data_IF_954205193260
#
_entry.id   IF_954205193260
#
_cell.length_a   1.000
_cell.length_b   1.000
_cell.length_c   1.000
_cell.angle_alpha   90.00
_cell.angle_beta   90.00
_cell.angle_gamma   90.00
#
_symmetry.space_group_name_H-M   'P 1'
#
loop_
_entity.id
_entity.type
_entity.pdbx_description
1 polymer ?
#
# COMPACT_ATOMS: atom_id res chain seq x y z
N UNK A 1 -46.48 73.67 -55.60
CA UNK A 1 -45.45 74.31 -54.78
C UNK A 1 -45.23 72.92 -54.06
N UNK A 2 -43.74 72.76 -54.29
CA UNK A 2 -42.97 72.48 -53.74
C UNK A 2 -42.34 71.52 -52.56
N UNK A 3 -41.81 70.85 -52.61
CA UNK A 3 -40.12 71.07 -52.76
C UNK A 3 -39.57 69.58 -52.99
N UNK A 4 -38.88 69.43 -54.05
CA UNK A 4 -38.00 68.32 -53.98
C UNK A 4 -36.97 68.50 -53.68
N UNK A 5 -36.55 68.34 -52.72
CA UNK A 5 -35.31 67.91 -51.72
C UNK A 5 -34.51 66.80 -52.18
N UNK A 6 -33.93 66.28 -52.83
CA UNK A 6 -33.20 65.25 -52.97
C UNK A 6 -32.10 65.59 -52.17
N UNK A 7 -31.59 65.47 -50.47
CA UNK A 7 -30.79 65.81 -49.96
C UNK A 7 -29.42 64.43 -50.79
N UNK A 8 -28.67 64.87 -51.58
CA UNK A 8 -27.39 64.10 -51.81
C UNK A 8 -26.91 63.65 -50.09
N UNK A 9 -26.61 62.43 -50.04
CA UNK A 9 -25.65 62.20 -49.23
C UNK A 9 -24.59 62.81 -49.77
N UNK A 10 -23.73 63.49 -48.53
CA UNK A 10 -22.02 63.67 -48.97
C UNK A 10 -21.52 62.51 -48.88
N UNK A 11 -20.56 63.02 -49.65
CA UNK A 11 -19.43 61.57 -50.30
C UNK A 11 -19.11 61.54 -49.02
N UNK A 12 -18.39 62.11 -48.12
CA UNK A 12 -17.86 62.04 -46.67
C UNK A 12 -18.50 61.31 -45.71
N UNK A 13 -20.13 61.22 -46.13
CA UNK A 13 -20.83 60.72 -45.18
C UNK A 13 -20.96 59.01 -45.28
N UNK A 14 -21.21 59.07 -46.61
CA UNK A 14 -20.83 57.65 -46.94
C UNK A 14 -19.37 56.79 -46.93
N UNK A 15 -18.43 57.64 -46.95
CA UNK A 15 -17.42 57.11 -46.23
C UNK A 15 -16.96 56.64 -44.84
N UNK A 16 -17.56 57.60 -43.93
CA UNK A 16 -17.80 57.29 -42.62
C UNK A 16 -18.62 55.83 -41.98
N UNK A 17 -19.74 56.01 -42.91
CA UNK A 17 -20.72 54.60 -43.09
C UNK A 17 -20.21 53.56 -43.33
N UNK A 18 -19.46 53.50 -44.12
CA UNK A 18 -18.02 52.23 -44.72
C UNK A 18 -16.99 52.35 -43.93
N UNK A 19 -16.59 52.89 -43.44
CA UNK A 19 -15.55 52.90 -42.19
C UNK A 19 -16.04 52.27 -40.66
N UNK A 20 -17.17 52.88 -40.54
CA UNK A 20 -17.66 52.18 -39.25
C UNK A 20 -18.14 50.91 -39.34
N UNK A 21 -18.96 50.34 -40.25
CA UNK A 21 -19.49 48.99 -41.03
C UNK A 21 -17.67 48.27 -41.31
N UNK A 22 -16.79 48.62 -41.74
CA UNK A 22 -15.66 48.17 -41.99
C UNK A 22 -15.24 47.64 -40.41
N UNK A 23 -15.29 48.37 -39.52
CA UNK A 23 -14.85 49.01 -38.04
C UNK A 23 -15.41 47.34 -37.71
N UNK A 24 -16.87 47.45 -37.65
CA UNK A 24 -17.90 46.68 -37.35
C UNK A 24 -17.72 45.15 -37.46
N UNK A 25 -17.26 44.96 -38.81
CA UNK A 25 -17.15 43.57 -39.94
C UNK A 25 -16.16 43.30 -38.77
N UNK A 26 -14.97 43.77 -38.87
CA UNK A 26 -13.57 43.33 -38.47
C UNK A 26 -13.86 42.74 -36.95
N UNK A 27 -14.65 43.73 -36.16
CA UNK A 27 -14.55 43.43 -34.95
C UNK A 27 -15.47 41.82 -34.83
N UNK A 28 -16.47 42.04 -35.36
CA UNK A 28 -16.96 40.70 -35.18
C UNK A 28 -16.97 39.80 -35.71
N UNK A 29 -16.31 39.96 -36.91
CA UNK A 29 -15.60 38.88 -37.63
C UNK A 29 -13.94 38.12 -36.71
N UNK A 30 -13.51 38.61 -35.97
CA UNK A 30 -12.35 38.53 -34.93
C UNK A 30 -13.60 37.82 -34.09
N UNK A 31 -14.24 38.18 -33.35
CA UNK A 31 -15.35 37.66 -32.58
C UNK A 31 -15.73 36.32 -32.56
N UNK A 32 -16.02 36.41 -33.78
CA UNK A 32 -16.92 35.08 -34.46
C UNK A 32 -16.02 33.96 -34.54
N UNK A 33 -14.59 34.54 -35.46
CA UNK A 33 -13.34 33.26 -35.27
C UNK A 33 -12.63 32.82 -34.14
N UNK A 34 -12.41 33.39 -33.05
CA UNK A 34 -11.99 33.82 -31.37
C UNK A 34 -13.42 32.35 -31.07
N UNK A 35 -14.51 32.82 -31.28
CA UNK A 35 -15.38 32.34 -30.36
C UNK A 35 -15.58 30.24 -31.03
N UNK A 36 -15.15 30.79 -32.71
CA UNK A 36 -15.26 29.04 -33.10
C UNK A 36 -14.36 28.49 -32.73
N UNK A 37 -12.84 29.12 -33.00
CA UNK A 37 -11.67 28.50 -32.07
C UNK A 37 -11.59 28.17 -31.03
N UNK A 38 -12.66 28.72 -30.04
CA UNK A 38 -12.93 28.63 -28.13
C UNK A 38 -13.30 26.81 -28.47
N UNK A 39 -14.82 27.46 -29.01
CA UNK A 39 -15.52 25.82 -29.41
C UNK A 39 -14.73 24.61 -29.94
N UNK A 40 -14.24 24.99 -30.97
CA UNK A 40 -13.60 23.61 -31.57
C UNK A 40 -12.49 23.10 -30.51
N UNK A 41 -11.88 23.86 -29.60
CA UNK A 41 -10.94 23.37 -28.65
C UNK A 41 -11.51 22.77 -27.81
N UNK A 42 -12.61 23.75 -26.86
CA UNK A 42 -13.54 23.04 -25.86
C UNK A 42 -13.65 21.68 -26.18
N UNK A 43 -14.47 21.64 -28.02
CA UNK A 43 -14.81 19.94 -27.70
C UNK A 43 -13.99 18.97 -28.18
N UNK A 44 -12.88 19.53 -28.95
CA UNK A 44 -10.88 18.53 -28.81
C UNK A 44 -11.11 18.28 -27.22
N UNK A 45 -10.95 19.20 -26.54
CA UNK A 45 -10.62 18.53 -25.18
C UNK A 45 -11.44 17.95 -24.29
N UNK A 46 -12.68 17.90 -24.52
CA UNK A 46 -13.93 16.96 -23.89
C UNK A 46 -13.45 15.77 -24.54
N UNK A 47 -13.62 15.70 -26.13
CA UNK A 47 -13.31 14.63 -26.61
C UNK A 47 -11.91 13.73 -26.38
N UNK A 48 -10.68 14.64 -26.37
CA UNK A 48 -9.53 13.44 -25.82
C UNK A 48 -9.95 13.31 -24.41
N UNK A 49 -10.57 13.95 -23.10
CA UNK A 49 -10.46 13.50 -22.05
C UNK A 49 -11.52 12.64 -22.10
N UNK A 50 -12.68 12.28 -22.81
CA UNK A 50 -13.64 11.35 -23.10
C UNK A 50 -12.96 9.55 -23.68
N UNK A 51 -12.03 9.85 -24.25
CA UNK A 51 -11.16 8.85 -24.66
C UNK A 51 -10.37 8.53 -23.73
N UNK A 52 -9.52 9.34 -23.09
CA UNK A 52 -8.81 9.02 -22.17
C UNK A 52 -9.65 8.33 -21.03
N UNK A 53 -10.57 8.58 -20.60
CA UNK A 53 -11.60 8.11 -19.63
C UNK A 53 -12.11 6.32 -20.32
N UNK A 54 -12.54 6.39 -21.38
CA UNK A 54 -12.77 5.50 -21.43
C UNK A 54 -11.62 4.57 -22.03
N UNK A 55 -10.47 4.52 -22.50
CA UNK A 55 -9.34 3.86 -22.26
C UNK A 55 -8.95 3.36 -21.07
N UNK A 56 -9.39 4.56 -19.94
CA UNK A 56 -8.79 4.13 -18.11
C UNK A 56 -9.79 3.12 -18.07
N UNK A 57 -11.07 2.77 -18.62
CA UNK A 57 -11.89 1.82 -17.95
C UNK A 57 -12.34 0.45 -18.26
N UNK A 58 -11.56 0.16 -20.07
CA UNK A 58 -11.45 -0.93 -20.40
C UNK A 58 -9.80 -1.42 -19.94
N UNK A 59 -8.71 -0.72 -19.98
CA UNK A 59 -7.72 -1.21 -19.56
C UNK A 59 -8.19 -1.26 -17.55
N UNK A 60 -8.69 -0.75 -17.04
CA UNK A 60 -9.00 -1.10 -15.38
C UNK A 60 -9.59 -2.51 -15.40
N UNK A 61 -10.53 -3.10 -16.13
CA UNK A 61 -11.52 -4.30 -16.59
C UNK A 61 -10.48 -5.16 -16.89
N UNK A 62 -9.59 -5.11 -17.70
CA UNK A 62 -8.31 -6.20 -18.22
C UNK A 62 -7.73 -6.43 -16.64
N UNK A 63 -6.65 -5.22 -15.89
CA UNK A 63 -5.47 -5.36 -15.47
C UNK A 63 -6.79 -6.24 -13.86
N UNK A 64 -8.05 -5.69 -13.88
CA UNK A 64 -9.06 -6.90 -12.34
C UNK A 64 -8.78 -8.01 -12.84
N UNK A 65 -8.50 -8.55 -13.98
CA UNK A 65 -8.81 -9.86 -14.11
C UNK A 65 -7.70 -10.54 -14.35
N UNK A 66 -6.31 -9.87 -13.62
CA UNK A 66 -4.99 -10.75 -13.69
C UNK A 66 -5.12 -11.19 -12.18
N UNK A 67 -6.33 -11.60 -11.39
CA UNK A 67 -6.27 -11.88 -10.14
C UNK A 67 -7.20 -13.15 -9.89
N UNK A 68 -8.03 -13.34 -11.30
CA UNK A 68 -8.87 -14.60 -11.80
C UNK A 68 -8.00 -15.81 -12.16
N UNK A 69 -7.40 -16.64 -11.03
CA UNK A 69 -6.98 -18.16 -11.14
C UNK A 69 -7.50 -19.20 -10.90
N UNK A 70 -8.82 -19.20 -10.29
CA UNK A 70 -9.84 -20.84 -10.17
C UNK A 70 -10.94 -20.19 -11.37
N UNK A 71 -11.29 -21.74 -11.59
CA UNK A 71 -12.79 -21.50 -12.64
C UNK A 71 -13.65 -22.90 -12.14
N UNK A 72 -15.06 -22.53 -12.28
CA UNK A 72 -15.72 -23.57 -12.00
C UNK A 72 -15.40 -24.94 -13.24
N UNK A 73 -15.38 -26.55 -12.94
CA UNK A 73 -14.99 -27.05 -14.06
C UNK A 73 -16.43 -28.13 -14.63
N UNK A 74 -16.43 -28.18 -16.04
CA UNK A 74 -17.14 -28.68 -16.81
C UNK A 74 -17.28 -30.04 -16.03
N UNK A 75 -18.27 -30.67 -14.76
CA UNK A 75 -18.77 -31.99 -14.30
C UNK A 75 -19.00 -32.28 -13.00
N UNK A 76 -18.18 -30.54 -12.28
CA UNK A 76 -18.67 -30.90 -10.95
C UNK A 76 -20.05 -31.41 -10.57
N UNK A 77 -20.01 -32.24 -9.68
CA UNK A 77 -21.17 -32.64 -8.83
C UNK A 77 -22.38 -31.60 -8.02
N UNK A 78 -23.53 -31.86 -7.41
CA UNK A 78 -24.51 -31.08 -6.83
C UNK A 78 -23.18 -29.80 -5.56
N UNK A 79 -22.49 -29.36 -5.91
CA UNK A 79 -21.36 -28.44 -4.81
C UNK A 79 -20.70 -28.14 -5.72
N UNK A 80 -20.59 -25.94 -5.69
CA UNK A 80 -19.74 -25.43 -7.17
C UNK A 80 -17.95 -25.86 -6.43
N UNK A 81 -18.03 -26.70 -7.26
CA UNK A 81 -16.33 -27.39 -6.72
C UNK A 81 -15.42 -26.15 -7.68
N UNK A 82 -14.80 -25.09 -7.13
CA UNK A 82 -13.39 -24.24 -7.98
C UNK A 82 -12.20 -25.43 -8.14
N UNK A 83 -11.72 -24.92 -9.36
CA UNK A 83 -10.39 -25.76 -9.54
C UNK A 83 -9.18 -24.63 -9.95
N UNK A 84 -7.94 -24.80 -9.50
CA UNK A 84 -6.73 -24.53 -9.71
C UNK A 84 -6.53 -24.57 -10.92
N UNK A 85 -6.51 -26.02 -12.11
CA UNK A 85 -5.92 -27.06 -12.59
C UNK A 85 -5.34 -25.53 -13.72
N UNK A 86 -5.83 -25.12 -14.10
CA UNK A 86 -4.98 -23.94 -15.11
C UNK A 86 -4.32 -22.84 -15.00
N UNK A 87 -4.22 -22.95 -13.82
CA UNK A 87 -3.56 -21.75 -12.75
C UNK A 87 -1.66 -21.55 -13.29
N UNK A 88 -1.40 -22.82 -13.59
CA UNK A 88 0.03 -22.58 -14.36
C UNK A 88 -0.11 -21.91 -15.58
N UNK A 89 -1.27 -22.33 -17.19
CA UNK A 89 -1.52 -21.59 -17.85
C UNK A 89 -1.13 -19.81 -18.03
N UNK A 90 -2.33 -19.46 -16.74
CA UNK A 90 -2.23 -17.73 -16.47
C UNK A 90 -0.66 -17.51 -16.10
N UNK A 91 0.13 -17.95 -15.96
CA UNK A 91 1.70 -17.21 -15.23
C UNK A 91 2.52 -16.95 -16.43
N UNK A 92 3.09 -16.44 -16.26
CA UNK A 92 4.06 -15.73 -17.56
C UNK A 92 5.34 -17.17 -17.78
N UNK A 93 5.99 -17.02 -16.93
CA UNK A 93 6.89 -18.16 -16.57
C UNK A 93 7.14 -18.78 -15.52
N UNK A 94 6.24 -19.56 -14.81
CA UNK A 94 6.75 -20.35 -13.51
C UNK A 94 7.41 -21.68 -13.86
N UNK A 95 7.81 -22.37 -14.62
CA UNK A 95 8.73 -23.16 -14.86
C UNK A 95 10.26 -23.12 -15.14
N UNK A 96 10.35 -21.49 -15.00
CA UNK A 96 11.55 -21.32 -14.74
C UNK A 96 12.40 -21.98 -14.13
N UNK A 97 13.96 -22.94 -14.57
CA UNK A 97 15.02 -23.17 -13.33
C UNK A 97 15.69 -22.56 -12.35
N UNK A 98 15.73 -21.36 -12.22
CA UNK A 98 16.41 -20.42 -11.14
C UNK A 98 15.16 -19.81 -10.66
N UNK A 99 14.66 -19.94 -9.57
CA UNK A 99 13.77 -19.15 -8.38
C UNK A 99 13.60 -17.20 -8.38
N UNK A 100 14.50 -17.15 -8.99
CA UNK A 100 14.84 -15.59 -9.44
C UNK A 100 14.36 -15.08 -10.22
N UNK A 101 14.01 -15.87 -11.60
CA UNK A 101 13.60 -16.31 -13.08
C UNK A 101 12.16 -16.18 -12.62
N UNK A 102 11.41 -17.15 -12.28
CA UNK A 102 10.17 -17.88 -11.91
C UNK A 102 9.20 -16.73 -11.85
N UNK A 103 8.40 -16.28 -12.74
CA UNK A 103 7.34 -15.43 -13.20
C UNK A 103 6.18 -16.11 -13.23
N UNK A 104 5.50 -16.13 -11.44
CA UNK A 104 4.27 -16.64 -11.11
C UNK A 104 3.78 -15.53 -10.94
N UNK A 105 3.64 -14.28 -11.88
CA UNK A 105 2.87 -13.18 -11.90
C UNK A 105 2.07 -13.29 -13.45
N UNK A 106 1.08 -13.24 -13.67
CA UNK A 106 -0.15 -12.65 -14.78
C UNK A 106 -0.02 -11.48 -15.94
N UNK A 107 1.42 -10.90 -15.81
CA UNK A 107 1.33 -10.01 -16.40
C UNK A 107 3.03 -9.43 -16.60
N UNK A 108 3.33 -9.16 -17.81
CA UNK A 108 4.49 -8.34 -17.90
C UNK A 108 4.45 -7.07 -18.01
N UNK A 109 5.70 -5.80 -17.92
CA UNK A 109 5.23 -4.67 -18.78
C UNK A 109 6.63 -4.06 -19.26
N UNK A 110 6.64 -4.02 -20.83
CA UNK A 110 8.12 -3.76 -20.86
C UNK A 110 7.72 -2.11 -21.51
N UNK A 111 9.01 -1.55 -20.68
CA UNK A 111 9.39 0.04 -20.82
C UNK A 111 10.01 0.52 -22.20
N UNK A 112 9.39 0.93 -23.08
CA UNK A 112 10.69 1.79 -24.18
C UNK A 112 11.70 1.95 -23.53
N UNK A 113 12.95 1.87 -24.25
CA UNK A 113 14.14 2.34 -23.85
C UNK A 113 14.59 3.82 -23.77
N UNK A 114 13.92 4.67 -24.29
CA UNK A 114 13.90 6.03 -24.60
C UNK A 114 12.69 6.56 -23.38
N UNK A 115 12.65 5.98 -22.67
CA UNK A 115 11.47 6.62 -21.24
C UNK A 115 10.36 7.47 -21.66
N UNK A 116 10.26 7.64 -23.08
CA UNK A 116 9.05 8.37 -23.66
C UNK A 116 7.61 7.66 -23.15
N UNK A 117 7.58 7.18 -22.56
CA UNK A 117 5.99 6.70 -21.90
C UNK A 117 5.21 6.01 -23.03
N UNK A 118 5.81 5.03 -23.69
CA UNK A 118 5.13 4.13 -24.92
C UNK A 118 5.21 2.89 -24.22
N UNK A 119 5.15 2.24 -23.30
CA UNK A 119 5.02 1.08 -22.19
C UNK A 119 4.10 0.29 -23.16
N UNK A 120 4.88 -1.33 -23.10
CA UNK A 120 3.50 -2.11 -23.54
C UNK A 120 3.12 -3.28 -22.21
N UNK A 121 2.14 -3.30 -21.61
CA UNK A 121 1.64 -4.35 -20.94
C UNK A 121 1.67 -5.60 -21.78
N UNK A 122 1.39 -7.24 -21.56
CA UNK A 122 1.02 -8.26 -21.91
C UNK A 122 0.37 -8.93 -20.29
N UNK A 123 -0.63 -9.34 -20.59
CA UNK A 123 -1.26 -10.02 -19.63
C UNK A 123 -2.38 -11.40 -19.62
N UNK A 124 -2.09 -12.27 -18.72
CA UNK A 124 -2.89 -13.29 -18.79
C UNK A 124 -3.96 -13.60 -17.99
N UNK A 125 -5.06 -13.81 -18.74
CA UNK A 125 -6.71 -13.84 -17.36
C UNK A 125 -7.26 -15.02 -17.53
N UNK A 126 -7.99 -15.91 -16.84
CA UNK A 126 -9.13 -16.82 -17.49
C UNK A 126 -10.45 -15.92 -18.06
N UNK A 127 -10.77 -16.46 -18.86
CA UNK A 127 -12.40 -16.16 -19.69
C UNK A 127 -13.10 -17.56 -19.05
N UNK A 128 -14.46 -16.82 -18.55
CA UNK A 128 -15.33 -17.92 -18.31
C UNK A 128 -16.77 -17.78 -19.05
N UNK A 129 -17.51 -18.96 -19.21
CA UNK A 129 -18.81 -18.65 -19.28
C UNK A 129 -20.32 -18.28 -18.83
N UNK A 130 -21.03 -17.87 -18.55
CA UNK A 130 -21.80 -16.84 -17.79
C UNK A 130 -22.19 -17.81 -16.27
N UNK A 131 -22.04 -18.84 -16.50
CA UNK A 131 -22.28 -19.66 -15.49
C UNK A 131 -20.76 -19.95 -14.54
N UNK A 132 -20.08 -19.02 -14.85
CA UNK A 132 -18.60 -19.54 -14.04
C UNK A 132 -17.60 -20.62 -14.09
N UNK A 133 -17.83 -21.08 -15.53
CA UNK A 133 -16.97 -22.15 -15.97
C UNK A 133 -16.05 -21.66 -16.96
N UNK A 134 -15.34 -21.95 -16.82
CA UNK A 134 -13.89 -22.63 -17.36
C UNK A 134 -13.89 -22.74 -19.05
N UNK A 135 -13.61 -21.84 -19.63
CA UNK A 135 -13.43 -21.71 -21.09
C UNK A 135 -12.15 -21.57 -22.10
N UNK A 136 -11.33 -20.42 -21.60
CA UNK A 136 -10.12 -20.33 -22.20
C UNK A 136 -9.26 -19.41 -21.10
N UNK A 137 -7.89 -18.97 -21.54
CA UNK A 137 -6.85 -18.83 -21.19
C UNK A 137 -6.58 -17.51 -22.18
N UNK A 138 -6.64 -16.63 -22.29
CA UNK A 138 -6.34 -15.35 -22.59
C UNK A 138 -5.45 -14.38 -22.53
N UNK A 139 -4.68 -14.22 -23.49
CA UNK A 139 -3.61 -13.03 -23.53
C UNK A 139 -3.82 -11.79 -24.11
N UNK A 140 -3.74 -10.31 -23.68
CA UNK A 140 -4.25 -9.40 -23.52
C UNK A 140 -2.66 -8.94 -23.45
N UNK A 141 -2.55 -7.97 -25.17
CA UNK A 141 -1.89 -6.95 -25.37
C UNK A 141 -2.16 -5.57 -25.62
N UNK A 142 -1.75 -4.58 -24.46
CA UNK A 142 -1.41 -3.26 -24.78
C UNK A 142 -0.49 -2.72 -25.22
N UNK A 143 0.19 -2.43 -26.55
CA UNK A 143 0.67 -1.51 -27.35
C UNK A 143 0.50 -0.01 -27.33
N UNK A 144 1.39 0.27 -28.16
CA UNK A 144 1.58 1.71 -28.91
C UNK A 144 2.43 1.75 -30.01
N UNK A 145 1.41 2.06 -31.00
CA UNK A 145 2.15 2.10 -32.47
C UNK A 145 1.63 3.35 -33.38
N UNK A 146 2.87 4.11 -33.40
CA UNK A 146 2.39 5.60 -34.20
C UNK A 146 1.05 6.40 -33.94
N UNK A 147 1.43 6.47 -32.62
CA UNK A 147 0.74 7.47 -31.75
C UNK A 147 -0.80 6.40 -31.27
N UNK A 148 -0.63 5.08 -31.99
CA UNK A 148 -1.84 4.54 -31.77
C UNK A 148 -1.99 3.41 -30.54
N UNK A 149 -3.32 3.73 -30.11
CA UNK A 149 -3.12 2.67 -28.83
C UNK A 149 -4.06 1.59 -29.22
N UNK A 150 -3.48 0.06 -29.07
CA UNK A 150 -3.92 -0.57 -29.93
C UNK A 150 -4.35 -1.54 -28.79
N UNK A 151 -5.09 -2.35 -28.53
CA UNK A 151 -5.38 -4.15 -27.77
C UNK A 151 -5.46 -5.00 -28.72
N UNK A 152 -4.61 -5.69 -28.28
CA UNK A 152 -4.53 -7.12 -29.25
C UNK A 152 -5.04 -8.57 -27.86
N UNK A 153 -5.77 -9.55 -28.69
CA UNK A 153 -6.29 -10.74 -27.97
C UNK A 153 -5.91 -11.89 -28.84
N UNK A 154 -5.62 -13.11 -28.10
CA UNK A 154 -4.82 -14.03 -28.46
C UNK A 154 -5.51 -15.26 -27.27
N UNK A 155 -6.33 -16.48 -27.58
CA UNK A 155 -6.04 -17.55 -26.67
C UNK A 155 -4.96 -18.22 -26.55
N UNK A 156 -4.38 -18.43 -25.46
CA UNK A 156 -3.39 -19.61 -25.25
C UNK A 156 -3.72 -21.52 -24.90
N UNK A 157 -4.46 -21.20 -24.35
CA UNK A 157 -5.38 -22.56 -24.59
C UNK A 157 -6.64 -22.10 -24.43
N UNK A 158 -7.65 -23.03 -25.39
CA UNK A 158 -9.19 -23.13 -25.33
C UNK A 158 -9.83 -23.73 -25.38
N UNK A 159 -10.64 -24.17 -24.65
CA UNK A 159 -11.68 -25.48 -25.03
C UNK A 159 -13.02 -24.74 -25.64
N UNK A 160 -12.96 -23.81 -25.82
CA UNK A 160 -13.67 -22.81 -27.10
C UNK A 160 -13.67 -21.37 -27.98
N UNK A 161 -13.45 -21.75 -29.09
CA UNK A 161 -12.72 -20.66 -29.65
C UNK A 161 -13.97 -19.37 -29.97
N UNK A 162 -13.51 -18.41 -29.53
CA UNK A 162 -13.95 -17.11 -30.00
C UNK A 162 -13.09 -16.18 -31.22
N UNK A 163 -13.70 -15.43 -31.12
CA UNK A 163 -13.50 -14.23 -32.27
C UNK A 163 -13.00 -12.84 -32.42
N UNK A 164 -13.04 -12.61 -31.00
CA UNK A 164 -12.67 -11.19 -29.76
C UNK A 164 -11.21 -11.76 -30.01
N UNK A 165 -11.24 -13.07 -29.42
CA UNK A 165 -9.48 -13.82 -28.70
C UNK A 165 -9.05 -14.76 -29.22
N UNK A 166 -8.47 -15.10 -30.67
CA UNK A 166 -8.84 -16.24 -31.69
C UNK A 166 -7.25 -17.00 -30.92
N UNK A 167 -7.33 -18.35 -31.53
CA UNK A 167 -6.48 -19.50 -30.98
C UNK A 167 -5.07 -19.14 -31.99
N UNK A 168 -4.88 -19.13 -33.13
CA UNK A 168 -4.07 -19.05 -34.08
C UNK A 168 -3.03 -17.42 -34.23
N UNK A 169 -4.17 -16.80 -34.64
CA UNK A 169 -3.94 -15.19 -35.17
C UNK A 169 -4.03 -13.83 -33.78
N UNK A 170 -3.34 -13.15 -33.73
CA UNK A 170 -3.91 -12.40 -32.39
C UNK A 170 -5.08 -11.31 -32.66
N UNK A 171 -6.33 -11.24 -32.65
CA UNK A 171 -7.08 -10.16 -32.98
C UNK A 171 -6.59 -8.20 -32.55
N UNK A 172 -6.07 -7.60 -33.47
CA UNK A 172 -5.84 -6.37 -32.82
C UNK A 172 -7.01 -5.56 -33.21
N UNK A 173 -7.21 -4.58 -32.20
CA UNK A 173 -8.05 -3.27 -31.83
C UNK A 173 -7.41 -1.90 -31.63
N UNK A 174 -7.82 -0.96 -32.48
CA UNK A 174 -7.37 0.17 -32.37
C UNK A 174 -8.61 0.75 -31.02
N UNK A 175 -7.76 1.39 -30.43
CA UNK A 175 -8.21 2.03 -28.93
C UNK A 175 -8.61 3.11 -28.92
N UNK A 176 -7.54 4.02 -29.34
CA UNK A 176 -7.51 5.45 -28.88
C UNK A 176 -6.38 5.73 -30.14
N UNK A 177 -6.48 7.08 -30.79
CA UNK A 177 -5.53 7.93 -32.14
C UNK A 177 -4.82 8.72 -30.91
N UNK A 178 -3.75 9.51 -31.75
CA UNK A 178 -3.02 10.32 -31.07
C UNK A 178 -2.64 10.32 -29.50
N UNK A 179 -2.42 9.14 -29.18
CA UNK A 179 -2.17 9.02 -27.68
C UNK A 179 -0.39 9.53 -27.75
N UNK A 180 -0.16 10.41 -26.99
CA UNK A 180 1.38 11.06 -26.76
C UNK A 180 2.07 10.46 -25.36
N UNK A 181 1.20 9.74 -24.58
CA UNK A 181 1.88 8.69 -23.28
C UNK A 181 0.74 7.90 -23.13
N UNK A 182 1.39 6.88 -22.91
CA UNK A 182 0.95 5.32 -22.48
C UNK A 182 1.84 5.21 -21.68
N UNK A 183 2.11 5.44 -20.34
CA UNK A 183 2.96 4.77 -19.14
C UNK A 183 2.51 4.10 -18.20
N UNK A 184 3.12 2.63 -17.57
CA UNK A 184 2.37 1.98 -16.67
C UNK A 184 3.50 1.73 -15.70
N UNK A 185 3.25 1.86 -13.93
CA UNK A 185 4.15 2.49 -13.26
C UNK A 185 3.66 0.89 -12.45
N UNK A 186 4.18 -0.26 -11.77
CA UNK A 186 3.48 -1.47 -10.88
C UNK A 186 3.74 -0.77 -9.87
N UNK A 187 3.00 -0.76 -8.88
CA UNK A 187 3.31 -0.49 -7.43
C UNK A 187 4.43 -1.74 -7.24
N UNK A 188 5.28 -0.77 -5.84
CA UNK A 188 6.20 -1.58 -5.09
C UNK A 188 5.74 -2.98 -4.40
N UNK A 189 6.09 -3.74 -4.47
CA UNK A 189 5.54 -5.00 -3.26
C UNK A 189 5.87 -4.47 -2.41
N UNK A 190 4.73 -4.82 -1.47
CA UNK A 190 4.76 -4.42 0.03
C UNK A 190 5.28 -5.43 0.83
N UNK A 191 4.96 -6.97 0.84
CA UNK A 191 5.43 -7.68 1.37
C UNK A 191 6.11 -8.91 0.37
N UNK A 192 7.28 -9.37 0.64
CA UNK A 192 7.32 -10.87 -0.13
C UNK A 192 6.89 -11.78 0.03
N UNK A 193 6.12 -11.99 0.94
CA UNK A 193 4.91 -13.22 1.62
C UNK A 193 4.07 -12.86 2.55
N UNK A 194 2.97 -13.14 2.01
CA UNK A 194 1.44 -12.82 2.88
C UNK A 194 1.60 -13.06 4.57
N UNK A 195 1.19 -11.78 5.34
CA UNK A 195 1.13 -11.65 7.06
C UNK A 195 2.35 -12.44 7.16
N UNK A 196 3.36 -12.23 7.43
CA UNK A 196 4.76 -12.82 7.90
C UNK A 196 4.44 -12.99 9.62
N UNK A 197 4.41 -13.72 10.56
CA UNK A 197 5.05 -13.20 11.50
C UNK A 197 6.17 -13.20 11.42
N UNK A 198 6.82 -12.20 12.68
CA UNK A 198 7.89 -12.21 12.90
C UNK A 198 8.63 -12.37 14.22
N UNK A 199 7.66 -12.04 15.09
CA UNK A 199 8.16 -12.25 16.53
C UNK A 199 6.75 -12.72 17.12
N UNK A 200 6.90 -14.00 17.97
CA UNK A 200 8.26 -14.66 18.50
C UNK A 200 8.54 -15.65 17.72
N UNK A 201 7.75 -15.70 16.97
CA UNK A 201 8.44 -16.99 16.01
C UNK A 201 7.82 -16.34 14.76
N UNK A 202 8.49 -17.20 13.31
CA UNK A 202 7.90 -17.39 11.73
C UNK A 202 6.51 -17.83 12.07
N UNK A 203 6.07 -19.05 12.62
CA UNK A 203 4.78 -19.62 12.69
C UNK A 203 3.35 -18.67 13.44
N UNK A 204 2.96 -18.65 12.62
CA UNK A 204 1.17 -18.06 13.67
C UNK A 204 0.68 -19.08 14.74
N UNK A 205 0.79 -20.22 14.76
CA UNK A 205 0.45 -21.15 16.02
C UNK A 205 1.42 -20.95 16.92
N UNK A 206 2.71 -20.62 17.01
CA UNK A 206 3.36 -20.26 18.47
C UNK A 206 3.21 -19.19 18.39
N UNK A 207 2.99 -19.15 19.73
CA UNK A 207 2.73 -17.72 20.60
C UNK A 207 3.55 -17.88 21.98
N UNK A 208 4.32 -18.44 22.07
CA UNK A 208 5.01 -18.83 23.11
C UNK A 208 6.34 -17.42 22.91
N UNK A 209 6.59 -16.41 24.02
CA UNK A 209 7.92 -15.96 24.10
C UNK A 209 8.28 -15.66 25.33
N UNK A 210 9.45 -15.36 25.84
CA UNK A 210 10.28 -15.14 26.84
C UNK A 210 10.80 -13.51 27.07
N UNK A 211 10.44 -12.88 28.41
CA UNK A 211 10.67 -11.44 28.12
C UNK A 211 12.22 -11.32 29.08
N UNK A 212 13.46 -11.09 29.02
CA UNK A 212 14.57 -10.77 29.05
C UNK A 212 14.59 -9.04 29.83
N UNK A 213 14.80 -9.16 31.01
CA UNK A 213 14.90 -7.96 31.52
C UNK A 213 16.46 -6.88 30.99
N UNK A 214 16.37 -5.79 30.44
CA UNK A 214 17.67 -5.02 30.69
C UNK A 214 18.30 -5.00 32.02
N UNK A 215 19.54 -4.95 32.77
CA UNK A 215 19.91 -4.76 33.58
C UNK A 215 21.73 -4.08 33.41
N UNK A 216 22.31 -3.95 34.46
CA UNK A 216 24.05 -3.30 34.24
C UNK A 216 23.96 -1.58 33.55
N UNK A 217 22.97 -1.31 33.20
CA UNK A 217 23.05 0.31 33.25
C UNK A 217 22.71 1.01 34.42
N UNK A 218 23.39 2.43 34.30
CA UNK A 218 22.82 2.81 35.30
C UNK A 218 21.88 3.62 36.08
N UNK A 219 20.73 3.57 35.02
CA UNK A 219 19.32 4.41 34.59
C UNK A 219 18.12 2.90 34.40
N UNK A 220 19.22 1.90 34.40
CA UNK A 220 17.99 0.62 34.45
C UNK A 220 18.33 -0.64 35.42
N UNK A 221 16.73 -0.90 36.12
CA UNK A 221 16.86 -1.46 37.15
C UNK A 221 15.89 -2.93 36.81
N UNK A 222 16.99 -4.02 37.01
CA UNK A 222 16.03 -5.04 36.56
C UNK A 222 14.71 -5.29 37.06
N UNK A 223 13.64 -5.56 36.40
CA UNK A 223 12.06 -6.56 36.84
C UNK A 223 12.12 -7.50 37.38
N UNK A 224 11.20 -7.75 38.36
CA UNK A 224 10.58 -9.15 38.52
C UNK A 224 9.95 -10.01 37.19
N UNK A 225 9.89 -11.25 36.15
CA UNK A 225 9.15 -11.69 35.58
C UNK A 225 8.99 -13.04 35.87
N UNK A 226 7.46 -13.22 35.51
CA UNK A 226 6.91 -14.47 35.55
C UNK A 226 5.99 -14.87 35.03
N UNK A 227 5.74 -16.33 34.58
CA UNK A 227 7.17 -17.34 34.43
C UNK A 227 8.83 -16.65 33.55
N UNK A 228 9.52 -17.15 34.71
CA UNK A 228 11.00 -17.15 34.07
C UNK A 228 11.52 -17.52 32.44
N UNK A 229 10.95 -18.44 32.64
CA UNK A 229 11.04 -19.45 31.36
C UNK A 229 10.17 -19.27 30.26
N UNK A 230 9.31 -18.09 30.24
CA UNK A 230 8.58 -17.19 29.72
C UNK A 230 7.14 -18.53 29.24
N UNK A 231 5.98 -18.14 28.00
CA UNK A 231 4.98 -18.35 27.80
C UNK A 231 4.11 -17.80 26.98
N UNK A 232 2.61 -17.77 27.16
CA UNK A 232 1.94 -17.11 26.09
C UNK A 232 1.04 -15.56 27.23
N UNK A 233 1.52 -15.81 28.27
CA UNK A 233 1.56 -14.76 29.61
C UNK A 233 2.64 -14.38 29.97
N UNK A 234 2.73 -13.39 30.50
CA UNK A 234 4.16 -12.82 31.07
C UNK A 234 3.57 -11.76 31.73
N UNK A 235 3.93 -11.89 33.79
CA UNK A 235 3.58 -10.98 34.49
C UNK A 235 5.11 -10.43 34.50
N UNK A 236 4.60 -9.28 34.67
CA UNK A 236 6.16 -7.82 35.51
C UNK A 236 5.46 -7.50 36.79
N UNK A 237 6.44 -7.22 37.81
CA UNK A 237 6.26 -6.84 38.96
C UNK A 237 7.54 -6.46 39.53
N UNK A 238 7.42 -5.30 40.45
CA UNK A 238 8.73 -4.33 40.95
C UNK A 238 9.48 -3.80 39.94
N UNK A 239 8.58 -2.72 39.69
CA UNK A 239 8.82 -1.88 39.00
C UNK A 239 9.98 -0.44 40.03
N UNK A 240 10.60 0.16 39.02
CA UNK A 240 11.56 1.37 39.79
C UNK A 240 10.66 2.29 40.21
N UNK A 241 10.93 3.21 41.46
CA UNK A 241 9.79 4.40 41.60
C UNK A 241 10.71 5.57 41.65
N UNK A 242 10.02 6.53 40.98
CA UNK A 242 11.00 7.96 40.77
C UNK A 242 9.62 8.90 41.73
N UNK A 243 9.83 8.40 42.31
CA UNK A 243 8.54 9.27 43.47
C UNK A 243 9.64 9.58 44.54
N UNK A 244 9.98 10.79 45.53
CA UNK A 244 10.41 11.40 46.78
C UNK A 244 9.29 11.59 48.03
N UNK A 245 9.27 10.15 48.56
CA UNK A 245 8.38 10.47 49.48
C UNK A 245 8.44 11.44 51.26
N UNK A 246 9.88 12.13 50.89
CA UNK A 246 9.91 12.81 51.99
C UNK A 246 9.81 14.36 51.68
N UNK A 247 9.95 14.44 50.33
CA UNK A 247 9.37 15.62 49.67
C UNK A 247 7.58 15.42 49.02
N UNK A 248 7.32 14.61 48.69
CA UNK A 248 6.48 14.37 48.27
C UNK A 248 6.31 14.75 46.65
N UNK A 249 7.32 14.82 46.04
CA UNK A 249 6.89 15.35 44.71
C UNK A 249 7.99 14.33 43.90
N UNK A 250 7.69 14.13 42.87
CA UNK A 250 8.48 13.31 41.60
C UNK A 250 9.64 13.69 41.67
N UNK A 251 10.60 12.99 41.34
CA UNK A 251 12.01 12.87 40.82
C UNK A 251 12.17 13.78 39.33
N UNK A 252 12.93 14.88 39.88
CA UNK A 252 13.20 15.83 38.63
C UNK A 252 14.70 15.46 37.62
N UNK A 253 15.34 15.21 38.38
CA UNK A 253 16.76 15.08 38.49
C UNK A 253 17.00 13.92 37.28
N UNK A 254 17.49 14.30 35.96
CA UNK A 254 17.16 12.95 35.09
C UNK A 254 18.52 12.05 35.49
N UNK A 255 19.22 12.29 36.15
CA UNK A 255 20.28 11.23 36.24
C UNK A 255 19.92 10.58 37.43
N UNK A 256 19.13 10.78 38.39
CA UNK A 256 18.21 9.91 39.79
C UNK A 256 17.10 9.44 38.97
N UNK A 257 16.83 9.28 37.66
CA UNK A 257 15.27 8.79 37.07
C UNK A 257 15.93 7.55 36.63
N UNK A 258 14.57 6.17 37.25
CA UNK A 258 15.48 4.87 37.26
C UNK A 258 14.08 3.99 35.95
N UNK A 259 14.31 3.52 34.88
CA UNK A 259 13.49 2.85 34.21
C UNK A 259 13.58 1.65 34.37
N UNK A 260 12.77 0.99 33.69
CA UNK A 260 12.57 -0.60 33.86
C UNK A 260 12.52 -0.71 32.28
N UNK A 261 13.05 -1.70 31.30
CA UNK A 261 13.25 -2.33 30.33
C UNK A 261 13.35 -3.91 30.50
N UNK A 262 12.17 -4.34 29.38
CA UNK A 262 12.13 -5.81 29.05
C UNK A 262 12.06 -6.26 27.51
N UNK A 263 12.79 -7.08 26.55
CA UNK A 263 13.06 -7.20 25.57
C UNK A 263 12.41 -8.83 25.47
N UNK A 264 11.90 -8.71 24.38
CA UNK A 264 11.45 -10.10 23.71
C UNK A 264 12.29 -10.81 23.44
N UNK A 265 12.61 -12.18 23.70
CA UNK A 265 13.46 -13.43 24.23
C UNK A 265 12.83 -14.82 23.44
N UNK A 266 13.46 -15.38 22.64
CA UNK A 266 13.42 -17.35 22.52
C UNK A 266 13.37 -17.36 23.94
N UNK A 267 12.38 -18.84 23.98
CA UNK A 267 12.90 -19.83 25.06
C UNK A 267 14.16 -19.95 24.94
N UNK A 268 14.82 -20.27 26.50
CA UNK A 268 16.09 -21.28 26.09
C UNK A 268 17.40 -20.67 26.52
N UNK A 269 17.28 -19.46 26.03
CA UNK A 269 18.43 -18.27 25.95
C UNK A 269 18.93 -18.24 27.64
N UNK A 270 20.38 -18.41 27.31
CA UNK A 270 21.60 -18.46 28.47
C UNK A 270 21.53 -17.12 29.64
N UNK A 271 22.25 -16.79 30.43
CA UNK A 271 22.36 -15.78 30.74
C UNK A 271 23.66 -14.90 30.89
N UNK A 272 23.19 -14.40 29.40
CA UNK A 272 24.50 -13.50 28.70
C UNK A 272 23.55 -11.90 28.46
N UNK A 273 24.11 -11.03 28.27
CA UNK A 273 23.57 -9.56 27.85
C UNK A 273 22.47 -10.01 27.66
N UNK A 274 21.58 -9.05 27.44
CA UNK A 274 19.65 -8.79 27.18
C UNK A 274 20.42 -8.28 26.16
N UNK A 275 20.61 -7.74 24.89
CA UNK A 275 21.08 -7.72 23.69
C UNK A 275 21.60 -8.64 22.76
N UNK A 276 22.09 -9.76 23.51
CA UNK A 276 22.28 -11.14 22.90
C UNK A 276 21.25 -12.36 22.84
N UNK A 277 20.33 -11.72 24.03
CA UNK A 277 19.16 -12.86 24.37
C UNK A 277 17.72 -12.50 23.25
N UNK A 278 17.83 -10.95 22.99
CA UNK A 278 16.89 -10.76 22.56
C UNK A 278 16.76 -11.39 21.36
N UNK A 279 15.32 -11.77 20.55
CA UNK A 279 15.33 -11.70 19.13
C UNK A 279 15.37 -10.47 18.23
N UNK A 280 16.54 -11.02 17.59
CA UNK A 280 16.78 -9.82 16.74
C UNK A 280 16.32 -9.44 15.60
N UNK A 281 15.18 -8.15 15.13
CA UNK A 281 14.35 -8.18 13.60
C UNK A 281 14.77 -7.18 12.78
N UNK A 282 14.96 -7.26 11.78
CA UNK A 282 15.11 -6.59 10.76
C UNK A 282 14.20 -5.77 9.85
N UNK A 283 13.97 -4.73 10.17
CA UNK A 283 12.92 -3.75 9.64
C UNK A 283 13.13 -2.54 8.34
N UNK A 284 12.84 -3.64 7.19
CA UNK A 284 12.97 -3.23 6.22
C UNK A 284 12.05 -1.92 5.95
N UNK A 285 12.56 -1.10 4.94
CA UNK A 285 11.79 0.21 4.26
C UNK A 285 10.36 -0.16 4.00
N UNK A 286 9.25 0.80 3.92
CA UNK A 286 8.16 0.49 3.21
C UNK A 286 6.93 -0.32 3.93
N UNK A 287 7.81 -1.33 4.24
CA UNK A 287 6.87 -2.29 4.87
C UNK A 287 6.09 -1.97 5.73
N UNK A 288 4.87 -2.38 5.91
CA UNK A 288 3.86 -1.63 7.11
C UNK A 288 3.73 -3.47 7.73
N UNK A 289 4.41 -2.61 9.08
CA UNK A 289 4.22 -3.58 10.61
C UNK A 289 3.70 -3.43 11.47
N UNK A 290 2.51 -4.59 12.16
CA UNK A 290 1.49 -4.26 12.86
C UNK A 290 2.69 -5.21 14.44
N UNK A 291 2.52 -4.33 15.51
CA UNK A 291 2.80 -4.70 17.50
C UNK A 291 1.35 -4.97 17.35
N UNK A 292 1.39 -6.31 17.91
CA UNK A 292 0.00 -6.28 18.82
C UNK A 292 0.53 -7.14 20.19
N UNK A 293 -0.21 -6.99 21.22
CA UNK A 293 -0.12 -7.74 22.28
C UNK A 293 -1.50 -7.99 22.86
N UNK A 294 -2.04 -7.93 24.11
CA UNK A 294 -2.78 -8.08 25.18
C UNK A 294 -2.02 -7.72 26.37
N UNK A 295 -2.75 -6.48 27.21
CA UNK A 295 -2.43 -6.16 28.74
C UNK A 295 -4.31 -6.71 29.10
N UNK A 296 -4.63 -7.62 30.07
CA UNK A 296 -5.55 -8.29 30.39
C UNK A 296 -5.49 -6.97 31.85
N UNK A 297 -7.19 -7.17 32.21
CA UNK A 297 -7.07 -6.25 33.37
C UNK A 297 -7.05 -7.10 34.47
N UNK A 298 -6.33 -6.01 34.66
CA UNK A 298 -5.76 -6.54 36.83
C UNK A 298 -6.80 -6.88 37.72
N UNK A 299 -6.41 -7.23 38.94
CA UNK A 299 -7.61 -7.28 39.79
C UNK A 299 -7.20 -6.06 40.36
N UNK A 300 -9.15 -5.64 40.87
CA UNK A 300 -9.58 -4.56 40.97
C UNK A 300 -8.86 -3.51 42.18
N UNK A 301 -7.86 -4.35 42.84
CA UNK A 301 -7.08 -3.77 44.14
C UNK A 301 -5.41 -3.70 43.49
N UNK A 302 -5.30 -3.93 42.01
CA UNK A 302 -3.92 -3.68 41.84
C UNK A 302 -3.04 -2.36 42.02
N UNK A 303 -2.54 -1.96 42.49
CA UNK A 303 -1.43 -0.74 42.56
C UNK A 303 -1.35 -0.34 41.15
N UNK A 304 -1.45 -0.97 39.64
CA UNK A 304 -1.27 -0.88 38.73
C UNK A 304 -1.98 0.39 38.14
N UNK A 305 -3.11 0.26 38.35
CA UNK A 305 -4.62 0.86 38.28
C UNK A 305 -4.19 2.57 38.48
N UNK A 306 -3.20 2.78 39.75
CA UNK A 306 -3.00 4.19 39.85
C UNK A 306 -1.96 5.22 39.11
N UNK A 307 -2.22 4.23 37.50
CA UNK A 307 -1.01 4.92 36.34
C UNK A 307 -1.55 6.36 35.84
N UNK A 308 -1.01 6.98 36.28
CA UNK A 308 -1.28 8.21 35.83
C UNK A 308 -0.78 8.92 34.26
N UNK A 309 -1.79 8.92 32.85
CA UNK A 309 -1.05 8.76 32.12
C UNK A 309 -0.55 10.59 31.84
N UNK A 310 0.23 10.92 31.52
CA UNK A 310 1.62 12.47 31.42
C UNK A 310 2.63 12.42 32.31
N UNK A 311 2.24 11.95 33.11
CA UNK A 311 3.57 11.59 34.52
C UNK A 311 3.84 10.34 34.21
N UNK A 312 2.96 9.20 34.60
CA UNK A 312 4.16 7.88 34.42
C UNK A 312 3.92 7.48 32.62
N UNK A 313 5.05 6.66 32.08
CA UNK A 313 5.48 6.25 31.40
C UNK A 313 5.39 4.61 30.72
N UNK A 314 4.46 3.99 30.20
CA UNK A 314 4.79 2.71 29.44
C UNK A 314 4.93 2.51 27.53
N UNK A 315 5.68 2.36 26.97
CA UNK A 315 5.99 1.90 25.97
C UNK A 315 5.96 0.94 25.39
N UNK A 316 5.80 0.62 23.98
CA UNK A 316 6.55 -0.47 23.50
C UNK A 316 7.87 0.36 22.16
N UNK A 317 8.29 -0.40 22.10
CA UNK A 317 9.33 0.06 20.41
C UNK A 317 10.42 -0.15 20.16
N UNK A 318 11.56 -0.54 19.58
CA UNK A 318 12.92 -0.95 18.85
C UNK A 318 13.74 -0.16 19.34
N UNK A 319 14.49 -0.94 19.85
CA UNK A 319 16.16 -0.49 20.09
C UNK A 319 17.47 -1.50 19.37
N UNK A 320 18.40 -0.95 19.46
CA UNK A 320 19.48 -1.59 18.59
C UNK A 320 19.50 -2.66 19.76
N UNK A 321 20.08 -3.72 19.29
CA UNK A 321 20.47 -4.83 20.49
C UNK A 321 22.15 -4.66 20.39
N UNK A 322 22.62 -3.48 20.10
CA UNK A 322 24.19 -3.63 20.54
C UNK A 322 24.42 -2.36 21.72
N UNK A 323 23.25 -1.47 21.58
CA UNK A 323 23.75 -0.73 22.70
C UNK A 323 22.48 0.01 23.39
N UNK A 324 21.05 -0.46 23.10
CA UNK A 324 20.00 -0.59 23.68
C UNK A 324 19.42 0.82 23.59
N UNK A 325 20.21 1.53 22.57
CA UNK A 325 19.59 3.28 22.19
C UNK A 325 18.17 3.29 21.17
N UNK A 326 17.28 3.87 21.11
CA UNK A 326 16.19 4.19 20.48
C UNK A 326 16.97 3.98 19.16
N UNK A 327 15.71 3.82 18.35
CA UNK A 327 15.92 4.37 16.65
C UNK A 327 16.01 6.07 16.16
N UNK A 328 15.79 5.91 15.56
CA UNK A 328 15.97 7.08 15.02
C UNK A 328 14.89 7.63 14.77
N UNK A 329 13.61 8.31 14.11
CA UNK A 329 12.51 8.88 13.57
C UNK A 329 11.83 7.49 13.45
N UNK A 330 11.56 6.58 14.43
CA UNK A 330 10.46 5.38 15.26
C UNK A 330 10.35 5.90 16.47
N UNK A 331 8.94 6.39 16.58
CA UNK A 331 8.86 6.62 18.17
C UNK A 331 8.03 5.56 18.58
N UNK A 332 8.30 5.56 20.03
CA UNK A 332 7.49 4.32 20.88
C UNK A 332 6.35 4.54 20.76
N UNK A 333 5.50 3.51 21.14
CA UNK A 333 4.18 3.70 20.89
C UNK A 333 3.85 3.30 22.39
N UNK A 334 3.52 4.52 22.84
CA UNK A 334 2.69 4.55 24.03
C UNK A 334 1.47 3.64 24.38
N UNK A 335 1.22 3.20 25.66
CA UNK A 335 0.26 2.36 25.99
C UNK A 335 -0.09 2.59 27.63
N UNK A 336 -1.38 2.26 27.99
CA UNK A 336 -2.07 2.16 29.34
C UNK A 336 -2.68 1.15 29.51
N UNK A 337 -2.60 0.91 30.90
CA UNK A 337 -3.02 -0.46 31.63
C UNK A 337 -4.93 0.18 31.34
N UNK A 338 -5.93 -0.65 31.22
CA UNK A 338 -7.46 -0.84 30.99
C UNK A 338 -7.70 -0.61 32.14
N UNK A 339 -7.99 0.43 32.26
CA UNK A 339 -9.30 1.13 33.09
C UNK A 339 -10.48 0.61 33.97
N UNK A 340 -10.79 -0.08 33.11
CA UNK A 340 -12.07 -0.58 33.12
C UNK A 340 -12.13 -2.96 32.98
N UNK A 341 -12.45 -3.64 33.56
CA UNK A 341 -12.69 -4.65 33.12
C UNK A 341 -14.05 -5.35 32.97
N UNK A 342 -13.98 -5.39 31.62
CA UNK A 342 -15.26 -6.04 31.08
C UNK A 342 -14.82 -7.25 30.59
N UNK A 343 -15.51 -7.85 30.74
CA UNK A 343 -15.38 -9.75 30.05
C UNK A 343 -14.80 -9.87 28.89
N UNK A 344 -15.90 -8.93 28.24
CA UNK A 344 -15.17 -8.62 26.82
C UNK A 344 -14.10 -7.59 26.29
N UNK A 345 -13.57 -7.45 27.12
CA UNK A 345 -12.27 -6.07 27.11
C UNK A 345 -10.82 -7.64 26.70
N UNK A 346 -10.37 -7.87 26.28
CA UNK A 346 -9.51 -8.64 25.80
C UNK A 346 -8.32 -7.66 26.08
N UNK A 347 -8.01 -6.73 26.72
CA UNK A 347 -6.99 -5.99 26.29
C UNK A 347 -6.01 -5.60 25.86
N UNK A 348 -6.67 -5.72 24.56
CA UNK A 348 -5.71 -6.38 22.90
C UNK A 348 -5.37 -4.88 22.70
N UNK A 349 -3.89 -4.56 22.26
CA UNK A 349 -3.84 -2.89 21.63
C UNK A 349 -2.46 -3.46 20.31
N UNK A 350 -3.01 -3.19 19.66
CA UNK A 350 -2.29 -2.96 18.10
C UNK A 350 -2.00 -1.60 17.31
N UNK A 351 -0.88 -1.64 17.20
CA UNK A 351 -0.38 -0.73 16.61
C UNK A 351 0.34 -0.61 14.96
N UNK A 352 0.23 0.09 14.38
CA UNK A 352 0.59 -0.21 13.07
C UNK A 352 1.91 1.22 12.40
N UNK A 353 2.86 0.72 11.70
CA UNK A 353 3.91 1.39 11.16
C UNK A 353 4.25 1.52 9.88
N UNK A 354 5.18 2.28 9.42
CA UNK A 354 6.58 2.05 8.13
C UNK A 354 7.40 2.42 8.76
N UNK A 355 8.15 2.28 7.82
CA UNK A 355 9.75 2.79 7.85
C UNK A 355 10.51 3.40 6.87
N UNK A 356 10.88 4.36 7.09
CA UNK A 356 11.71 4.86 5.87
C UNK A 356 13.00 4.52 5.40
N UNK A 357 13.74 3.74 6.04
CA UNK A 357 14.99 3.29 6.46
C UNK A 357 15.06 2.03 6.95
N UNK A 358 16.10 1.30 6.72
CA UNK A 358 15.72 0.09 6.67
C UNK A 358 16.88 -0.29 8.35
N UNK A 359 16.59 -0.59 9.66
CA UNK A 359 16.60 -1.11 10.50
C UNK A 359 17.27 -2.06 11.18
N UNK A 360 18.57 -2.72 10.94
CA UNK A 360 18.76 -3.97 11.02
C UNK A 360 19.57 -4.41 12.53
N UNK A 361 19.24 -5.44 13.13
CA UNK A 361 19.27 -5.87 14.64
C UNK A 361 18.74 -5.30 15.71
N UNK A 362 17.37 -5.37 15.58
CA UNK A 362 16.55 -4.54 16.66
C UNK A 362 16.03 -5.58 17.25
N UNK A 363 15.96 -5.08 18.38
CA UNK A 363 14.81 -6.18 19.34
C UNK A 363 13.30 -5.55 19.88
N UNK A 364 12.68 -5.76 19.88
CA UNK A 364 10.98 -5.17 20.34
C UNK A 364 11.20 -5.38 21.87
N UNK A 365 11.33 -4.35 22.41
CA UNK A 365 11.54 -3.64 24.12
C UNK A 365 9.88 -2.76 24.62
N UNK A 366 9.73 -3.35 26.05
CA UNK A 366 8.40 -2.80 26.85
C UNK A 366 9.37 -1.94 27.77
N UNK A 367 9.26 -0.46 27.43
CA UNK A 367 10.15 0.45 29.02
C UNK A 367 9.08 0.68 29.91
N UNK A 368 9.26 1.07 30.91
CA UNK A 368 8.68 1.42 31.87
C UNK A 368 8.82 2.42 32.91
N UNK A 369 8.42 3.62 33.21
CA UNK A 369 8.74 4.55 34.13
C UNK A 369 7.99 5.53 34.90
N UNK A 370 8.01 4.87 36.35
CA UNK A 370 6.66 5.23 37.32
C UNK A 370 7.47 6.34 38.13
N UNK A 371 6.28 7.13 38.22
CA UNK A 371 6.84 8.93 39.05
C UNK A 371 5.37 9.06 40.03
N UNK A 372 4.27 8.05 40.21
CA UNK A 372 3.25 8.00 40.60
C UNK A 372 3.88 7.20 42.23
N UNK A 373 3.54 7.42 43.38
CA UNK A 373 4.00 6.54 44.43
C UNK A 373 3.42 4.85 44.68
N UNK A 374 2.54 4.93 44.17
CA UNK A 374 1.93 3.17 43.65
C UNK A 374 1.86 2.91 42.85
N UNK A 375 2.00 3.42 41.70
CA UNK A 375 1.91 2.61 40.43
C UNK A 375 3.06 1.54 40.22
N UNK A 376 4.14 1.51 40.97
CA UNK A 376 5.31 0.95 41.10
C UNK A 376 5.38 -0.61 41.56
N UNK A 377 4.45 -0.77 42.54
CA UNK A 377 4.08 -2.08 43.34
C UNK A 377 3.00 -2.63 42.48
N UNK A 378 2.15 -2.07 41.56
CA UNK A 378 1.78 -2.72 40.52
C UNK A 378 2.13 -3.79 39.50
N UNK A 379 1.28 -4.89 39.18
CA UNK A 379 1.70 -6.02 37.98
C UNK A 379 0.89 -5.85 36.74
N UNK A 380 1.70 -6.22 35.69
CA UNK A 380 1.82 -6.06 34.21
C UNK A 380 1.38 -6.98 33.88
N UNK A 381 0.95 -7.94 33.62
CA UNK A 381 0.75 -8.93 33.00
C UNK A 381 0.82 -8.67 31.00
N UNK A 382 1.90 -9.48 30.52
CA UNK A 382 1.53 -8.65 28.81
C UNK A 382 1.69 -10.75 28.34
N UNK A 383 0.89 -10.45 27.03
CA UNK A 383 0.05 -11.95 26.54
C UNK A 383 0.23 -11.50 24.79
N UNK A 384 0.27 -13.06 24.39
CA UNK A 384 0.41 -12.88 22.90
C UNK A 384 0.93 -12.01 22.49
N UNK A 385 2.11 -11.44 22.68
CA UNK A 385 2.87 -10.43 21.79
C UNK A 385 3.52 -10.76 20.32
N UNK A 386 3.56 -10.28 19.60
CA UNK A 386 3.65 -10.70 18.08
C UNK A 386 4.08 -9.53 17.31
N UNK A 387 4.78 -9.65 15.93
CA UNK A 387 4.98 -8.49 15.63
C UNK A 387 4.64 -8.94 13.75
N UNK A 388 4.18 -8.41 13.42
CA UNK A 388 3.73 -9.19 11.77
C UNK A 388 4.45 -8.56 11.11
N UNK A 389 4.66 -8.76 9.66
CA UNK A 389 4.39 -7.75 8.18
C UNK A 389 2.85 -7.79 8.29
N UNK A 390 1.95 -7.11 7.76
CA UNK A 390 0.67 -6.48 7.37
C UNK A 390 0.98 -5.84 5.95
N UNK A 391 0.10 -6.59 5.06
CA UNK A 391 0.04 -6.16 3.90
C UNK A 391 -1.25 -4.45 3.41
N UNK A 392 0.11 -3.98 3.58
CA UNK A 392 -0.37 -2.34 3.28
C UNK A 392 -1.49 -1.88 2.09
N UNK A 393 -2.66 -1.17 2.40
CA UNK A 393 -3.14 -0.63 2.00
C UNK A 393 -3.24 0.46 0.70
N UNK A 394 -1.51 1.05 1.65
CA UNK A 394 -1.27 1.95 0.38
C UNK A 394 -0.04 1.80 -0.43
N UNK A 395 0.19 2.08 -1.83
CA UNK A 395 0.50 1.59 -2.51
C UNK A 395 1.75 2.92 -2.76
N UNK A 396 3.51 1.95 -2.83
CA UNK A 396 4.21 3.19 -3.46
C UNK A 396 4.47 2.78 -5.30
N UNK A 397 4.69 3.67 -5.86
CA UNK A 397 5.42 3.44 -6.72
C UNK A 397 6.60 4.06 -7.34
N UNK A 398 7.25 3.54 -8.03
CA UNK A 398 9.01 3.65 -8.48
C UNK A 398 8.96 3.31 -9.51
N UNK A 399 10.22 3.80 -10.27
CA UNK A 399 10.26 3.60 -11.08
C UNK A 399 11.55 2.01 -11.68
N UNK A 400 12.45 2.19 -10.40
CA UNK A 400 13.12 0.65 -10.24
C UNK A 400 12.52 -0.68 -10.87
N UNK A 401 13.27 -1.00 -11.77
CA UNK A 401 12.67 -2.65 -12.03
C UNK A 401 12.50 -3.36 -10.91
N UNK A 402 11.49 -4.53 -10.56
CA UNK A 402 10.67 -4.94 -9.88
C UNK A 402 11.35 -6.37 -10.35
N UNK A 403 12.08 -6.75 -9.30
CA UNK A 403 12.88 -8.49 -10.03
C UNK A 403 11.35 -9.26 -10.22
N UNK A 404 11.57 -10.29 -11.06
CA UNK A 404 10.88 -11.27 -11.46
C UNK A 404 10.24 -12.16 -10.66
N UNK A 405 10.64 -12.80 -9.83
CA UNK A 405 10.01 -13.17 -8.53
C UNK A 405 9.27 -12.92 -8.00
N UNK A 406 9.56 -11.15 -7.40
CA UNK A 406 8.30 -10.27 -6.81
C UNK A 406 7.47 -9.88 -7.47
N UNK A 407 7.22 -10.04 -9.03
CA UNK A 407 6.07 -9.39 -9.69
C UNK A 407 4.88 -9.66 -9.18
N UNK A 408 4.55 -11.46 -8.70
CA UNK A 408 3.77 -11.63 -8.16
C UNK A 408 3.00 -11.14 -7.09
N UNK A 409 3.55 -10.60 -6.39
CA UNK A 409 3.58 -9.33 -5.22
C UNK A 409 2.77 -8.17 -5.22
N UNK A 410 2.69 -7.43 -6.55
CA UNK A 410 2.15 -6.23 -7.20
C UNK A 410 0.68 -6.33 -7.09
N UNK A 411 0.70 -5.46 -6.14
CA UNK A 411 -1.03 -4.65 -6.08
C UNK A 411 -1.62 -3.73 -6.89
N UNK A 412 -1.16 -3.38 -7.33
CA UNK A 412 -1.63 -2.13 -7.99
C UNK A 412 -0.49 -1.79 -9.63
N UNK A 413 -1.04 -0.33 -10.52
CA UNK A 413 -0.50 -0.22 -11.55
C UNK A 413 -0.83 0.90 -11.17
N UNK A 414 0.10 2.06 -11.74
CA UNK A 414 0.08 3.69 -12.00
C UNK A 414 -0.49 3.09 -13.54
N UNK A 415 -1.88 3.97 -14.32
CA UNK A 415 -1.49 4.52 -15.05
C UNK A 415 -1.17 6.14 -15.52
N UNK A 416 -0.54 6.50 -16.44
CA UNK A 416 -0.42 7.69 -16.84
C UNK A 416 -0.63 7.53 -18.69
N UNK A 417 -1.89 8.59 -18.99
CA UNK A 417 -2.16 8.46 -20.37
C UNK A 417 -2.45 9.87 -20.55
N UNK A 418 -1.70 10.48 -22.19
CA UNK A 418 -2.17 11.82 -22.50
C UNK A 418 -2.43 11.32 -23.87
N UNK A 419 -3.50 11.86 -24.25
CA UNK A 419 -3.93 12.25 -25.81
C UNK A 419 -4.02 13.59 -25.85
N UNK A 420 -3.57 14.02 -27.56
CA UNK A 420 -3.80 14.88 -28.06
C UNK A 420 -4.02 15.77 -29.12
N UNK A 421 -5.44 16.43 -29.30
CA UNK A 421 -5.59 16.19 -30.46
C UNK A 421 -6.18 17.69 -30.79
N UNK A 422 -5.51 17.75 -31.92
CA UNK A 422 -5.57 19.12 -32.53
C UNK A 422 -4.90 20.15 -31.65
N UNK A 423 -3.95 19.82 -30.63
CA UNK A 423 -3.00 20.47 -29.69
C UNK A 423 -3.31 20.60 -28.27
N UNK A 424 -5.03 20.14 -28.49
CA UNK A 424 -5.58 20.56 -27.01
C UNK A 424 -5.36 18.98 -26.19
N UNK A 425 -4.72 18.93 -25.09
CA UNK A 425 -4.27 17.46 -24.47
C UNK A 425 -5.07 17.31 -23.35
N UNK A 426 -5.76 15.89 -23.52
CA UNK A 426 -6.37 14.96 -22.02
C UNK A 426 -5.34 14.46 -21.40
N UNK A 427 -4.90 14.59 -20.25
CA UNK A 427 -4.42 13.68 -19.59
C UNK A 427 -5.04 13.02 -18.35
N UNK A 428 -5.06 11.61 -18.02
CA UNK A 428 -5.61 11.13 -16.70
C UNK A 428 -4.14 10.05 -16.28
N UNK A 429 -4.75 10.39 -14.65
CA UNK A 429 -3.86 8.94 -13.91
C UNK A 429 -4.66 8.57 -12.93
N UNK A 430 -4.76 7.17 -13.17
CA UNK A 430 -5.46 6.24 -12.66
C UNK A 430 -4.74 4.99 -12.26
N UNK A 431 -4.84 4.89 -10.73
CA UNK A 431 -4.50 3.91 -10.09
C UNK A 431 -5.36 2.49 -10.17
N UNK A 432 -4.81 1.19 -11.05
CA UNK A 432 -5.88 0.30 -10.51
C UNK A 432 -5.06 -0.89 -9.89
N UNK A 433 -6.05 -1.14 -9.23
CA UNK A 433 -5.77 -2.41 -7.91
C UNK A 433 -5.66 -3.35 -8.51
N UNK A 434 -5.10 -4.66 -8.41
CA UNK A 434 -4.20 -5.80 -8.69
C UNK A 434 -5.15 -6.61 -7.21
N UNK A 435 -6.20 -7.47 -7.49
CA UNK A 435 -6.73 -8.22 -6.04
C UNK A 435 -5.84 -9.13 -6.28
N UNK A 436 -5.64 -9.87 -6.89
CA UNK A 436 -4.43 -10.93 -6.90
C UNK A 436 -3.26 -11.20 -7.85
N UNK A 437 -2.25 -11.88 -7.85
CA UNK A 437 -1.25 -11.83 -8.94
C UNK A 437 -0.62 -12.61 -8.80
N UNK A 438 -0.18 -13.51 -7.69
CA UNK A 438 0.74 -15.05 -7.50
C UNK A 438 -0.23 -15.95 -6.78
N UNK A 439 0.42 -16.96 -6.46
CA UNK A 439 -0.45 -18.31 -6.15
C UNK A 439 -0.77 -18.64 -4.81
N UNK A 440 -1.19 -17.63 -4.22
CA UNK A 440 -1.87 -17.32 -3.23
C UNK A 440 -2.16 -15.86 -2.41
N UNK A 441 -3.80 -15.80 -2.22
CA UNK A 441 -4.09 -14.71 -1.31
C UNK A 441 -3.93 -15.34 -0.13
#
# INVERSE_FOLDING_TARGET
MSFNSREGFTLIELMVYIALLGGIVLIAGRAFSDSTKMRVRTQSMLQASQTVGNVGTILKDDIAQLGAKSSKEAGGGTMDVFSTDHIHDVYMDPDATEDADKDSSSFTIVKNDDGDGRDKITMRRLRYSDAGVYQAVEEVTWFLEDRVLKRSCKSTSALVEDAECPSENASVVTIAEHVDKFSLTPAKPTTEVASVSVLPSSSESDKNFKLVSRFGDENFEPVTITPEEGGTSIKLSGFSMNYNFTTSEPISNPDMIKANQVFVSSLGSSLCSWGAQCIQVTLSPYIEYEISFSMPYTATDDPSRMFCPGRDHMAVGFRYAENGNKLDGLSDFQFYPPTVGDERDTGLRKMRFTTNTTYENVCLGFTFVSFSPVASSGNITISNVRLRKVPSSNYTFTDEAIATADKKNVKAIKLELSINKNGEAGAETAIISIPSNGPRD
#
